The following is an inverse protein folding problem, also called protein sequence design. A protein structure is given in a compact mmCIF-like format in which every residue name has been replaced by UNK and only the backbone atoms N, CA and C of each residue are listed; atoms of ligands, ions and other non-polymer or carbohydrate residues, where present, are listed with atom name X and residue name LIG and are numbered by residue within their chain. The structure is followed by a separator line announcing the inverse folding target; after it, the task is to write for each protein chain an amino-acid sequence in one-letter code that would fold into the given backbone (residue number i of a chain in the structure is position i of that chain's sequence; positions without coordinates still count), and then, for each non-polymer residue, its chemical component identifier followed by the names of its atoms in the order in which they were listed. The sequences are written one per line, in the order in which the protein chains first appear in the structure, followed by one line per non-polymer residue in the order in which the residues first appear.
data_IF_353394435669
#
_entry.id   IF_353394435669
#
_cell.length_a   1.000
_cell.length_b   1.000
_cell.length_c   1.000
_cell.angle_alpha   90.00
_cell.angle_beta   90.00
_cell.angle_gamma   90.00
#
_symmetry.space_group_name_H-M   'P 1'
#
loop_
_entity.id
_entity.type
_entity.pdbx_description
1 polymer ?
#
# COMPACT_ATOMS: atom_id res chain seq x y z
N UNK A 1 75.67 3.78 -10.42
CA UNK A 1 75.36 3.46 -9.41
C UNK A 1 74.04 3.76 -8.76
N UNK A 2 73.12 2.70 -8.06
CA UNK A 2 71.70 2.55 -7.58
C UNK A 2 70.59 2.31 -8.55
N UNK A 3 69.98 1.42 -8.67
CA UNK A 3 68.99 0.43 -8.85
C UNK A 3 67.60 1.17 -8.28
N UNK A 4 66.89 0.94 -8.64
CA UNK A 4 64.97 1.29 -7.51
C UNK A 4 64.19 -0.12 -8.17
N UNK A 5 63.56 -1.13 -7.80
CA UNK A 5 63.28 -2.16 -8.09
C UNK A 5 61.86 -1.90 -7.09
N UNK A 6 60.91 -1.26 -7.28
CA UNK A 6 59.44 -1.22 -6.68
C UNK A 6 58.95 -2.86 -6.10
N UNK A 7 58.71 -2.79 -4.96
CA UNK A 7 58.58 -4.46 -4.45
C UNK A 7 57.16 -4.40 -4.16
N UNK A 8 56.53 -4.93 -4.84
CA UNK A 8 54.76 -5.06 -4.45
C UNK A 8 54.47 -5.91 -3.01
N UNK A 9 54.26 -5.28 -2.48
CA UNK A 9 54.10 -6.45 -1.57
C UNK A 9 52.53 -6.47 -1.07
N UNK A 10 52.56 -7.63 -1.60
CA UNK A 10 50.85 -8.31 -1.48
C UNK A 10 50.54 -9.29 -0.05
N UNK A 11 49.83 -8.19 0.16
CA UNK A 11 48.76 -8.70 1.97
C UNK A 11 48.24 -10.06 1.17
N UNK A 12 48.62 -10.90 2.07
CA UNK A 12 47.23 -11.93 1.96
C UNK A 12 47.23 -12.01 3.12
N UNK A 13 45.77 -11.79 3.58
CA UNK A 13 45.25 -12.26 5.39
C UNK A 13 44.26 -13.03 4.50
N UNK A 14 44.52 -14.53 5.26
CA UNK A 14 43.67 -15.89 4.79
C UNK A 14 42.76 -15.68 6.19
N UNK A 15 41.60 -15.50 5.95
CA UNK A 15 40.73 -15.48 6.83
C UNK A 15 39.97 -16.78 6.54
N UNK A 16 40.23 -18.07 7.77
CA UNK A 16 39.65 -19.23 7.19
C UNK A 16 38.75 -19.50 8.70
N UNK A 17 37.36 -18.99 7.48
CA UNK A 17 35.71 -19.61 8.50
C UNK A 17 35.69 -21.12 8.51
N UNK A 18 35.79 -21.81 9.43
CA UNK A 18 35.97 -23.35 9.41
C UNK A 18 34.63 -23.62 10.10
N UNK A 19 33.54 -23.93 9.06
CA UNK A 19 32.15 -24.35 9.24
C UNK A 19 32.02 -25.58 9.08
N UNK A 20 32.39 -26.93 10.27
CA UNK A 20 32.35 -27.98 9.67
C UNK A 20 30.48 -28.34 9.79
N UNK A 21 30.04 -28.80 8.12
CA UNK A 21 28.82 -29.35 8.11
C UNK A 21 29.27 -30.84 7.90
N UNK A 22 29.08 -31.88 8.30
CA UNK A 22 28.96 -33.06 7.79
C UNK A 22 27.32 -33.30 7.39
N UNK A 23 27.53 -33.95 5.64
CA UNK A 23 26.60 -34.41 5.10
C UNK A 23 25.55 -35.96 5.65
N UNK A 24 25.35 -35.74 6.36
CA UNK A 24 24.21 -36.55 7.19
C UNK A 24 22.77 -36.79 5.82
N UNK A 25 22.88 -37.43 4.84
CA UNK A 25 21.72 -38.05 3.85
C UNK A 25 20.33 -38.42 5.06
N UNK A 26 19.71 -38.10 4.49
CA UNK A 26 17.74 -38.53 5.10
C UNK A 26 17.15 -36.86 4.55
N UNK A 27 16.59 -37.05 3.61
CA UNK A 27 14.94 -36.06 3.56
C UNK A 27 13.55 -37.24 3.76
N UNK A 28 13.36 -37.42 5.21
CA UNK A 28 12.32 -37.42 5.87
C UNK A 28 10.99 -35.90 5.24
N UNK A 29 10.35 -36.42 4.14
CA UNK A 29 8.96 -34.67 4.11
C UNK A 29 8.20 -35.67 4.73
N UNK A 30 7.88 -34.63 6.47
CA UNK A 30 6.41 -35.09 7.48
C UNK A 30 6.09 -34.30 6.27
N UNK A 31 4.83 -34.85 5.65
CA UNK A 31 3.76 -34.24 5.76
C UNK A 31 3.32 -33.23 6.93
N UNK A 32 2.73 -31.96 6.95
CA UNK A 32 2.07 -31.35 7.75
C UNK A 32 1.55 -30.75 7.32
N UNK A 33 0.07 -31.01 6.85
CA UNK A 33 -0.55 -29.45 6.82
C UNK A 33 -1.04 -28.66 7.86
N UNK A 34 -0.17 -27.98 7.96
CA UNK A 34 -0.03 -26.55 8.74
C UNK A 34 -1.08 -25.43 8.01
N UNK A 35 -2.38 -25.48 7.80
CA UNK A 35 -2.99 -24.53 7.63
C UNK A 35 -2.48 -23.36 7.80
N UNK A 36 -2.03 -21.98 7.35
CA UNK A 36 -1.70 -21.36 7.20
C UNK A 36 -2.74 -20.48 7.93
N UNK A 37 -2.94 -20.72 9.31
CA UNK A 37 -3.19 -19.46 10.22
C UNK A 37 -3.14 -18.21 9.44
N UNK A 38 -3.82 -17.46 8.78
CA UNK A 38 -4.10 -15.97 8.33
C UNK A 38 -3.75 -15.34 9.24
N UNK A 39 -2.87 -15.00 10.09
CA UNK A 39 -2.51 -14.02 11.13
C UNK A 39 -3.08 -12.65 9.63
N UNK A 40 -4.39 -12.37 10.34
CA UNK A 40 -4.36 -10.95 9.66
C UNK A 40 -3.90 -9.92 10.22
N UNK A 41 -2.57 -9.71 10.34
CA UNK A 41 -1.41 -8.37 10.04
C UNK A 41 -2.76 -7.60 10.22
N UNK A 42 -2.84 -7.17 11.24
CA UNK A 42 -3.60 -5.70 12.12
C UNK A 42 -3.22 -4.67 10.86
N UNK A 43 -3.12 -4.30 9.68
CA UNK A 43 -2.43 -3.20 9.11
C UNK A 43 -3.26 -2.12 9.59
N UNK A 44 -2.94 -1.05 10.13
CA UNK A 44 -3.29 0.12 10.54
C UNK A 44 -3.98 1.02 9.52
N UNK A 45 -4.99 0.88 9.17
CA UNK A 45 -5.87 1.40 7.90
C UNK A 45 -6.67 2.69 8.86
N UNK A 46 -6.05 4.09 7.76
CA UNK A 46 -5.98 5.45 7.96
C UNK A 46 -7.42 5.42 7.82
N UNK A 47 -8.82 5.61 8.11
CA UNK A 47 -10.29 4.96 7.96
C UNK A 47 -10.85 6.97 6.97
N UNK A 48 -11.55 6.83 5.97
CA UNK A 48 -12.35 7.88 5.20
C UNK A 48 -13.48 7.69 5.02
N UNK A 49 -14.49 8.55 5.08
CA UNK A 49 -15.73 8.20 5.01
C UNK A 49 -16.23 9.80 4.59
N UNK A 50 -17.03 9.58 3.36
CA UNK A 50 -17.59 10.39 2.45
C UNK A 50 -19.06 10.00 1.58
N UNK A 51 -19.09 10.98 0.51
CA UNK A 51 -20.28 10.88 -0.64
C UNK A 51 -19.38 10.48 -1.94
N UNK A 52 -19.32 9.53 -2.46
CA UNK A 52 -19.29 9.70 -3.99
C UNK A 52 -19.85 10.85 -4.79
N UNK A 53 -18.54 11.72 -5.05
CA UNK A 53 -18.87 12.75 -6.39
C UNK A 53 -18.55 12.03 -7.48
N UNK A 54 -17.85 11.38 -7.78
CA UNK A 54 -17.47 10.92 -9.50
C UNK A 54 -17.19 9.22 -9.53
N UNK A 55 -17.27 9.08 -10.39
CA UNK A 55 -16.80 7.51 -10.55
C UNK A 55 -16.22 7.07 -12.03
N UNK A 56 -15.21 7.02 -12.77
CA UNK A 56 -14.63 6.72 -13.37
C UNK A 56 -14.21 5.10 -13.44
N UNK A 57 -13.70 4.65 -14.38
CA UNK A 57 -13.73 2.76 -14.08
C UNK A 57 -12.47 2.33 -13.73
N UNK A 58 -11.62 3.27 -13.26
CA UNK A 58 -10.85 3.03 -12.53
C UNK A 58 -10.65 3.58 -10.98
N UNK A 59 -10.98 4.72 -10.72
CA UNK A 59 -11.67 5.51 -9.77
C UNK A 59 -12.85 5.86 -9.07
N UNK A 60 -12.72 5.97 -8.19
CA UNK A 60 -13.99 6.64 -7.36
C UNK A 60 -13.60 8.04 -6.27
N UNK A 61 -14.03 9.85 -6.73
CA UNK A 61 -13.59 10.65 -6.06
C UNK A 61 -14.67 10.64 -4.83
N UNK A 62 -14.21 10.58 -3.80
CA UNK A 62 -14.98 10.62 -2.12
C UNK A 62 -15.22 11.86 -1.58
N UNK A 63 -16.19 12.51 -1.49
CA UNK A 63 -15.96 13.78 -0.55
C UNK A 63 -16.26 13.45 1.15
N UNK A 64 -15.06 14.37 1.65
CA UNK A 64 -16.33 14.10 3.14
C UNK A 64 -16.90 15.79 3.35
N UNK A 65 -18.06 15.46 3.31
CA UNK A 65 -19.11 16.47 3.31
C UNK A 65 -20.26 16.00 4.63
N UNK A 66 -20.76 16.82 5.19
CA UNK A 66 -21.90 16.41 6.01
C UNK A 66 -23.44 15.46 5.44
N UNK A 67 -23.36 16.05 4.63
CA UNK A 67 -24.43 15.98 3.71
C UNK A 67 -24.66 15.68 1.95
N UNK A 68 -25.19 14.79 1.35
CA UNK A 68 -25.08 14.20 -0.17
C UNK A 68 -25.08 15.30 -0.84
N UNK A 69 -25.78 16.16 -0.20
CA UNK A 69 -26.15 17.04 -1.34
C UNK A 69 -25.24 18.29 -1.59
N UNK A 70 -24.58 18.51 0.13
CA UNK A 70 -23.40 19.04 -0.21
C UNK A 70 -22.38 18.77 -0.91
N UNK A 71 -21.70 17.20 -0.84
CA UNK A 71 -20.72 16.91 -2.01
C UNK A 71 -21.47 16.81 -3.06
N UNK A 72 -22.41 16.18 -3.43
CA UNK A 72 -22.76 16.74 -4.83
C UNK A 72 -22.52 18.15 -5.76
N UNK A 73 -22.71 19.03 -4.56
CA UNK A 73 -21.98 20.42 -5.21
C UNK A 73 -20.49 20.70 -5.46
N UNK A 74 -19.98 19.78 -5.31
CA UNK A 74 -18.55 20.23 -5.80
C UNK A 74 -18.14 19.26 -6.84
N UNK A 75 -19.04 18.38 -7.32
CA UNK A 75 -18.45 17.50 -8.93
C UNK A 75 -17.85 18.36 -9.56
N UNK A 76 -17.88 19.53 -10.01
CA UNK A 76 -17.60 20.01 -11.15
C UNK A 76 -16.38 20.60 -10.37
N UNK A 77 -16.42 21.31 -8.79
CA UNK A 77 -15.20 22.28 -8.39
C UNK A 77 -14.30 21.50 -7.33
N UNK A 78 -14.04 20.56 -7.17
CA UNK A 78 -13.85 19.51 -5.85
C UNK A 78 -12.18 20.56 -5.49
N UNK A 79 -11.67 21.90 -6.10
CA UNK A 79 -10.64 22.16 -5.46
C UNK A 79 -10.29 22.58 -3.98
N UNK A 80 -11.81 23.22 -3.83
CA UNK A 80 -11.61 24.24 -2.31
C UNK A 80 -11.89 22.38 -1.60
N UNK A 81 -12.42 21.07 -1.64
CA UNK A 81 -12.63 20.07 -0.94
C UNK A 81 -11.20 19.56 -0.72
N UNK A 82 -9.75 19.74 -2.09
CA UNK A 82 -8.30 19.32 -1.94
C UNK A 82 -7.90 20.37 -1.08
N UNK A 83 -8.05 21.77 -1.33
CA UNK A 83 -7.70 22.38 0.09
C UNK A 83 -7.20 21.83 1.76
N UNK A 84 -8.95 21.30 1.86
CA UNK A 84 -9.02 21.12 3.21
C UNK A 84 -8.76 19.66 3.39
N UNK A 85 -7.98 18.94 2.74
CA UNK A 85 -7.80 17.50 2.86
C UNK A 85 -9.60 16.75 2.87
N UNK A 86 -10.51 16.97 2.11
CA UNK A 86 -11.64 16.62 1.96
C UNK A 86 -12.03 15.57 0.98
N UNK A 87 -10.96 15.20 0.63
CA UNK A 87 -11.39 14.81 -0.48
C UNK A 87 -10.53 13.29 -0.89
N UNK A 88 -11.18 12.15 -1.47
CA UNK A 88 -9.84 11.11 -1.34
C UNK A 88 -10.18 10.60 -3.09
N UNK A 89 -9.17 10.30 -3.76
CA UNK A 89 -9.31 9.56 -4.98
C UNK A 89 -8.82 8.24 -4.75
N UNK A 90 -10.27 6.97 -4.65
CA UNK A 90 -10.04 5.81 -4.63
C UNK A 90 -10.06 4.92 -5.99
N UNK A 91 -9.03 4.14 -5.92
CA UNK A 91 -8.95 3.28 -6.86
C UNK A 91 -10.07 2.05 -6.69
N UNK A 92 -10.24 1.56 -7.63
CA UNK A 92 -11.41 0.81 -7.53
C UNK A 92 -10.86 -0.18 -8.96
N UNK A 93 -11.56 -1.76 -9.18
CA UNK A 93 -11.97 -2.30 -9.89
C UNK A 93 -12.77 -2.64 -10.98
N UNK A 94 -13.84 -2.30 -10.08
CA UNK A 94 -14.73 -2.46 -10.91
C UNK A 94 -16.37 -1.00 -10.89
N UNK A 95 -16.75 -0.35 -11.39
CA UNK A 95 -17.26 0.83 -11.48
C UNK A 95 -18.82 0.83 -11.24
N UNK A 96 -19.50 -1.04 -11.66
CA UNK A 96 -20.75 -0.89 -11.22
C UNK A 96 -21.14 -1.21 -10.09
N UNK A 97 -20.00 -1.43 -9.18
CA UNK A 97 -20.52 -1.34 -7.92
C UNK A 97 -20.83 -0.09 -7.09
N UNK A 98 -20.13 0.64 -7.78
CA UNK A 98 -20.49 2.13 -6.76
C UNK A 98 -21.21 3.04 -7.80
N UNK A 99 -21.67 4.14 -6.79
CA UNK A 99 -23.16 5.32 -7.49
C UNK A 99 -22.87 6.71 -6.93
N UNK A 100 -22.89 7.73 -8.12
CA UNK A 100 -22.49 9.00 -7.15
C UNK A 100 -23.55 8.85 -6.35
N UNK A 101 -23.16 9.62 -5.59
CA UNK A 101 -23.84 9.45 -4.15
C UNK A 101 -24.59 8.86 -3.04
N UNK A 102 -23.53 7.89 -3.64
CA UNK A 102 -23.40 6.83 -2.48
C UNK A 102 -22.13 7.53 -0.48
N UNK A 103 -22.63 6.58 0.05
CA UNK A 103 -21.69 6.95 0.68
C UNK A 103 -20.97 5.87 1.21
N UNK A 104 -19.44 5.83 1.55
CA UNK A 104 -18.62 5.02 1.65
C UNK A 104 -17.51 4.99 2.81
N UNK A 105 -17.17 4.24 3.58
CA UNK A 105 -16.02 4.05 4.92
C UNK A 105 -14.86 3.34 4.11
N UNK A 106 -13.69 3.96 3.77
CA UNK A 106 -13.10 3.81 2.71
C UNK A 106 -11.56 3.55 4.04
N UNK A 107 -11.11 2.19 3.97
CA UNK A 107 -9.89 2.58 5.19
C UNK A 107 -8.48 1.48 4.47
N UNK A 108 -7.31 2.69 4.43
CA UNK A 108 -6.27 2.46 3.81
C UNK A 108 -5.00 2.26 4.22
N UNK A 109 -4.25 2.07 3.99
CA UNK A 109 -2.62 1.49 4.52
C UNK A 109 -2.07 3.24 4.14
N UNK A 110 -2.60 4.45 3.76
CA UNK A 110 -2.14 5.50 3.46
C UNK A 110 -3.10 6.20 2.28
N UNK A 111 -2.38 7.31 1.39
CA UNK A 111 -2.19 8.04 0.70
C UNK A 111 -1.23 8.58 0.20
N UNK A 112 -1.42 9.23 -1.44
CA UNK A 112 -0.30 9.62 -1.95
C UNK A 112 -0.12 11.16 -1.85
N UNK A 113 0.87 11.84 -1.85
CA UNK A 113 1.09 13.40 -2.13
C UNK A 113 0.60 14.12 -3.45
N UNK A 114 -0.54 13.60 -3.99
CA UNK A 114 -0.97 14.08 -5.05
C UNK A 114 -2.13 14.90 -4.98
N UNK A 115 -2.57 16.03 -5.63
CA UNK A 115 -4.40 16.57 -5.96
C UNK A 115 -4.56 16.32 -6.57
N UNK A 116 -5.77 15.70 -6.24
CA UNK A 116 -6.74 14.73 -4.96
C UNK A 116 -5.47 13.43 -4.37
N UNK A 117 -5.48 13.47 -3.05
CA UNK A 117 -4.69 12.14 -2.79
C UNK A 117 -5.19 10.99 -3.31
N UNK A 118 -4.69 9.95 -3.50
CA UNK A 118 -5.09 8.90 -4.17
C UNK A 118 -5.04 7.77 -2.95
N UNK A 119 -5.92 6.98 -2.32
CA UNK A 119 -5.75 5.92 -1.44
C UNK A 119 -4.94 4.52 -1.78
N UNK A 120 -4.00 4.05 -1.05
CA UNK A 120 -3.29 3.24 -1.48
C UNK A 120 -3.89 1.33 -0.52
N UNK A 121 -4.13 0.92 -1.45
CA UNK A 121 -4.75 -0.78 -1.12
C UNK A 121 -5.69 -0.10 -0.05
N UNK A 122 -6.96 0.59 -0.40
CA UNK A 122 -8.35 1.06 0.11
C UNK A 122 -8.93 -0.48 0.25
N UNK A 123 -9.69 -0.42 1.06
CA UNK A 123 -10.67 -1.42 1.33
C UNK A 123 -12.37 -0.65 1.45
N UNK A 124 -13.29 -0.89 0.85
CA UNK A 124 -14.02 0.02 0.84
C UNK A 124 -15.47 -0.88 1.12
N UNK A 125 -16.10 -0.14 2.30
CA UNK A 125 -17.53 -0.61 2.71
C UNK A 125 -18.68 0.04 2.46
N UNK A 126 -19.77 -0.06 1.89
CA UNK A 126 -20.94 0.60 1.60
C UNK A 126 -21.54 0.86 3.02
N UNK A 127 -21.85 2.25 3.02
CA UNK A 127 -22.82 2.65 4.09
C UNK A 127 -24.49 2.36 3.45
N UNK A 128 -25.49 1.87 4.52
CA UNK A 128 -26.39 1.25 3.92
C UNK A 128 -27.25 2.12 4.91
N UNK A 129 -28.14 3.39 4.66
CA UNK A 129 -28.69 4.21 4.78
C UNK A 129 -30.05 3.77 5.26
#
# INVERSE_FOLDING_TARGET
MFSKKQKLVTVVTTLTLGCGLVFGLTPTSADSISNPIKEEQVRIQIPFTGYVISADDNYLVVADTNTKEEALSYQNNWWELASQNKILRVPITSKDNYSVGEKLNIFSVGWTHSIPPIAVMPVIEKIIE
#
